data_IF_484961080904
#
_entry.id   IF_484961080904
#
_cell.length_a   1.000
_cell.length_b   1.000
_cell.length_c   1.000
_cell.angle_alpha   90.00
_cell.angle_beta   90.00
_cell.angle_gamma   90.00
#
_symmetry.space_group_name_H-M   'P 1'
#
loop_
_entity.id
_entity.type
_entity.pdbx_description
1 polymer ?
#
# COMPACT_ATOMS: atom_id res chain seq x y z
N UNK A 1 34.67 -31.66 -14.21
CA UNK A 1 33.60 -31.29 -13.38
C UNK A 1 32.36 -31.46 -14.15
N UNK A 2 31.49 -31.76 -13.09
CA UNK A 2 30.02 -31.81 -13.90
C UNK A 2 29.02 -30.77 -13.76
N UNK A 3 28.65 -30.24 -14.67
CA UNK A 3 28.07 -28.95 -14.71
C UNK A 3 26.17 -29.43 -13.84
N UNK A 4 26.10 -28.02 -13.21
CA UNK A 4 24.99 -28.75 -12.56
C UNK A 4 23.78 -28.25 -13.39
N UNK A 5 22.92 -29.31 -13.56
CA UNK A 5 21.84 -29.24 -14.25
C UNK A 5 20.35 -28.11 -13.98
N UNK A 6 20.25 -27.08 -14.76
CA UNK A 6 19.40 -26.00 -14.51
C UNK A 6 18.08 -25.94 -15.31
N UNK A 7 17.24 -25.72 -14.54
CA UNK A 7 15.70 -25.44 -15.06
C UNK A 7 15.84 -24.23 -15.45
N UNK A 8 14.99 -24.10 -17.17
CA UNK A 8 14.56 -22.54 -17.98
C UNK A 8 13.71 -22.30 -16.83
N UNK A 9 13.51 -20.79 -17.03
CA UNK A 9 12.58 -20.10 -16.32
C UNK A 9 11.34 -19.79 -17.58
N UNK A 10 10.14 -20.61 -17.02
CA UNK A 10 9.44 -20.73 -18.42
C UNK A 10 7.93 -19.84 -17.75
N UNK A 11 8.13 -18.74 -17.03
CA UNK A 11 6.93 -18.03 -16.15
C UNK A 11 6.68 -16.83 -16.68
N UNK A 12 7.21 -16.26 -18.09
CA UNK A 12 6.99 -15.20 -19.50
C UNK A 12 5.87 -15.43 -20.02
N UNK A 13 5.61 -17.11 -20.08
CA UNK A 13 4.30 -17.51 -21.07
C UNK A 13 2.74 -18.00 -20.32
N UNK A 14 2.95 -17.34 -18.96
CA UNK A 14 1.89 -17.35 -18.42
C UNK A 14 1.71 -16.57 -17.77
N UNK A 15 2.17 -15.39 -17.76
CA UNK A 15 1.49 -13.59 -17.36
C UNK A 15 0.42 -13.40 -17.77
N UNK A 16 -0.18 -13.61 -18.96
CA UNK A 16 -1.26 -13.15 -19.47
C UNK A 16 -2.32 -13.58 -18.78
N UNK A 17 -2.48 -15.22 -18.69
CA UNK A 17 -3.33 -15.90 -18.13
C UNK A 17 -3.42 -15.74 -16.82
N UNK A 18 -2.13 -15.83 -16.23
CA UNK A 18 -2.63 -15.52 -14.65
C UNK A 18 -2.67 -13.45 -13.81
N UNK A 19 -2.42 -12.85 -15.17
CA UNK A 19 -3.24 -11.89 -15.18
C UNK A 19 -4.67 -11.53 -15.16
N UNK A 20 -4.72 -12.36 -16.21
CA UNK A 20 -6.58 -12.98 -16.11
C UNK A 20 -7.27 -13.28 -15.09
N UNK A 21 -6.53 -14.07 -14.29
CA UNK A 21 -7.11 -14.38 -12.67
C UNK A 21 -6.78 -13.75 -12.22
N UNK A 22 -5.58 -13.08 -12.14
CA UNK A 22 -5.72 -12.20 -11.03
C UNK A 22 -6.24 -10.95 -10.70
N UNK A 23 -6.31 -10.21 -11.78
CA UNK A 23 -7.95 -9.37 -12.11
C UNK A 23 -9.25 -9.50 -11.61
N UNK A 24 -9.43 -10.60 -11.89
CA UNK A 24 -11.05 -11.04 -11.27
C UNK A 24 -10.85 -10.85 -9.80
N UNK A 25 -9.60 -11.63 -9.10
CA UNK A 25 -9.89 -11.56 -7.35
C UNK A 25 -9.33 -10.95 -6.95
N UNK A 26 -8.38 -10.00 -7.17
CA UNK A 26 -7.94 -8.68 -6.74
C UNK A 26 -8.79 -7.72 -6.55
N UNK A 27 -9.05 -7.49 -4.80
CA UNK A 27 -9.83 -6.55 -4.06
C UNK A 27 -8.99 -5.28 -4.11
N UNK A 28 -9.22 -4.02 -4.89
CA UNK A 28 -9.02 -2.91 -4.71
C UNK A 28 -10.26 -1.89 -3.41
N UNK A 29 -9.19 -0.93 -3.17
CA UNK A 29 -10.11 0.03 -2.44
C UNK A 29 -10.94 1.15 -3.31
N UNK A 30 -12.16 1.27 -3.08
CA UNK A 30 -12.85 2.35 -3.57
C UNK A 30 -12.63 3.59 -3.90
N UNK A 31 -12.49 4.11 -5.42
CA UNK A 31 -11.64 5.50 -5.26
C UNK A 31 -12.41 6.50 -4.74
N UNK A 32 -14.12 6.31 -4.23
CA UNK A 32 -14.55 7.49 -2.93
C UNK A 32 -13.99 7.11 -1.79
N UNK A 33 -13.69 5.92 -1.32
CA UNK A 33 -12.80 6.02 -0.35
C UNK A 33 -11.42 6.23 -0.22
N UNK A 34 -10.82 6.43 -0.81
CA UNK A 34 -9.59 6.91 -1.33
C UNK A 34 -9.52 8.60 -1.49
N UNK A 35 -10.32 8.92 -2.20
CA UNK A 35 -10.93 10.29 -2.30
C UNK A 35 -11.33 11.19 -0.47
N UNK A 36 -11.98 10.72 -0.30
CA UNK A 36 -12.50 10.25 1.34
C UNK A 36 -11.31 10.88 2.09
N UNK A 37 -10.51 9.36 2.14
CA UNK A 37 -8.99 9.73 3.11
C UNK A 37 -8.00 10.74 2.73
N UNK A 38 -8.06 11.02 1.35
CA UNK A 38 -7.15 12.47 0.58
C UNK A 38 -7.89 13.19 1.17
N UNK A 39 -8.79 14.15 1.15
CA UNK A 39 -9.70 15.01 1.95
C UNK A 39 -9.07 15.32 2.95
N UNK A 40 -9.27 14.19 3.95
CA UNK A 40 -9.17 14.15 5.53
C UNK A 40 -8.04 14.12 6.14
N UNK A 41 -6.90 13.81 5.17
CA UNK A 41 -5.59 14.04 5.11
C UNK A 41 -5.28 15.63 5.01
N UNK A 42 -5.42 16.43 4.37
CA UNK A 42 -5.16 17.54 3.79
C UNK A 42 -5.90 18.17 5.53
N UNK A 43 -6.98 17.88 5.80
CA UNK A 43 -7.56 18.95 7.18
C UNK A 43 -6.86 18.53 7.64
N UNK A 44 -6.27 17.08 8.32
CA UNK A 44 -5.62 16.68 9.28
C UNK A 44 -3.95 17.15 9.45
N UNK A 45 -3.29 17.21 8.37
CA UNK A 45 -1.70 18.01 8.50
C UNK A 45 -1.37 19.16 9.34
N UNK A 46 -2.13 19.77 9.67
CA UNK A 46 -2.40 21.31 10.70
C UNK A 46 -1.77 20.18 11.99
N UNK A 47 -2.92 19.51 12.36
CA UNK A 47 -3.18 18.31 13.71
C UNK A 47 -1.88 17.96 14.14
N UNK A 48 -1.73 16.88 12.76
CA UNK A 48 -0.35 15.95 12.67
C UNK A 48 1.08 16.62 13.29
N UNK A 49 0.95 17.92 12.47
CA UNK A 49 2.41 18.71 12.66
C UNK A 49 2.14 19.23 13.91
N UNK A 50 1.41 19.39 14.81
CA UNK A 50 1.03 19.61 16.45
C UNK A 50 2.08 18.58 17.24
N UNK A 51 1.89 17.35 16.71
CA UNK A 51 1.95 16.57 17.33
C UNK A 51 3.12 15.53 17.24
N UNK A 52 3.70 15.71 15.74
CA UNK A 52 5.01 14.88 15.36
C UNK A 52 5.81 15.12 15.80
N UNK A 53 6.91 14.75 15.69
CA UNK A 53 8.03 14.71 16.13
C UNK A 53 8.66 15.65 15.01
N UNK A 54 9.41 16.85 15.74
CA UNK A 54 10.59 17.96 14.98
C UNK A 54 10.57 17.74 13.34
N UNK A 55 11.34 16.43 13.77
CA UNK A 55 12.46 15.43 12.72
C UNK A 55 11.66 14.86 11.73
N UNK A 56 10.49 14.44 12.12
CA UNK A 56 9.56 14.07 11.15
C UNK A 56 9.29 14.76 9.94
N UNK A 57 9.77 13.94 8.55
CA UNK A 57 9.57 15.26 7.00
C UNK A 57 8.23 14.56 6.61
N UNK A 58 7.04 15.75 6.81
CA UNK A 58 5.63 15.52 6.49
C UNK A 58 5.62 15.27 5.31
N UNK A 59 6.03 16.06 4.26
CA UNK A 59 6.37 15.74 2.71
C UNK A 59 6.46 14.11 2.41
N UNK A 60 6.96 13.66 3.14
CA UNK A 60 6.81 11.93 2.76
C UNK A 60 5.39 11.15 2.74
N UNK A 61 4.89 12.09 3.82
CA UNK A 61 3.52 11.51 4.14
C UNK A 61 2.00 11.83 3.69
N UNK A 62 2.74 13.52 3.75
CA UNK A 62 1.01 14.63 3.26
C UNK A 62 1.70 15.44 2.35
N UNK A 63 1.92 14.57 0.87
CA UNK A 63 2.14 15.07 -0.61
C UNK A 63 0.20 15.52 -1.26
N UNK A 64 0.56 16.10 -2.10
CA UNK A 64 -0.40 16.53 -2.99
C UNK A 64 -0.88 15.22 -3.04
N UNK A 65 -2.65 14.87 -3.24
CA UNK A 65 -3.07 13.55 -3.27
C UNK A 65 -2.98 12.57 -2.27
N UNK A 66 -2.04 12.44 -0.94
CA UNK A 66 -1.72 11.62 -0.42
C UNK A 66 -2.82 11.18 0.43
N UNK A 67 -3.20 9.74 0.35
CA UNK A 67 -4.23 8.89 0.84
C UNK A 67 -3.74 7.87 1.58
N UNK A 68 -2.26 8.30 2.86
CA UNK A 68 -1.98 7.80 3.42
C UNK A 68 -2.79 7.79 5.02
N UNK A 69 -2.92 6.72 5.23
CA UNK A 69 -4.21 6.54 6.46
C UNK A 69 -3.00 6.51 7.92
N UNK A 70 -2.19 6.85 7.66
CA UNK A 70 -0.70 7.27 9.09
C UNK A 70 0.35 7.92 8.36
N UNK A 71 0.31 9.09 8.62
CA UNK A 71 1.75 10.14 8.14
C UNK A 71 2.94 9.74 9.17
N UNK A 72 2.98 8.81 9.80
CA UNK A 72 4.42 9.01 10.57
C UNK A 72 4.70 7.69 10.77
N UNK A 73 4.72 6.56 9.65
CA UNK A 73 4.82 5.26 9.27
C UNK A 73 5.64 5.07 9.07
N UNK A 74 7.09 4.37 9.13
CA UNK A 74 8.33 3.62 8.43
C UNK A 74 8.39 2.26 8.80
N UNK A 75 9.05 1.42 7.72
CA UNK A 75 8.93 0.02 7.95
C UNK A 75 10.94 -0.18 8.10
N UNK A 76 11.42 -0.62 8.96
CA UNK A 76 12.52 -1.51 8.87
C UNK A 76 13.14 -1.53 8.06
N UNK A 77 13.91 -0.88 7.67
CA UNK A 77 15.07 -2.37 6.71
C UNK A 77 15.81 -3.22 7.95
N UNK A 78 16.07 -4.18 6.74
CA UNK A 78 16.88 -5.55 7.80
C UNK A 78 17.91 -5.03 8.08
N UNK A 79 19.15 -4.05 8.33
CA UNK A 79 19.68 -3.25 8.87
C UNK A 79 19.49 -2.94 9.92
N UNK A 80 18.41 -2.16 10.04
CA UNK A 80 18.14 -1.46 11.28
C UNK A 80 17.10 -1.89 12.25
N UNK A 81 16.66 -3.42 11.95
CA UNK A 81 15.84 -4.60 13.10
C UNK A 81 16.57 -4.24 14.12
N UNK A 82 16.29 -3.48 14.98
CA UNK A 82 16.41 -3.86 16.64
C UNK A 82 14.96 -3.91 17.21
N UNK A 83 15.21 -4.61 18.61
CA UNK A 83 14.70 -5.45 19.30
C UNK A 83 13.28 -4.29 19.69
N UNK A 84 14.07 -2.85 19.66
CA UNK A 84 12.86 -2.15 20.39
C UNK A 84 12.32 -0.98 19.72
N UNK A 85 11.81 -1.33 18.62
CA UNK A 85 11.52 -0.27 17.44
C UNK A 85 10.18 -0.45 17.60
N UNK A 86 9.52 -1.60 17.54
CA UNK A 86 8.22 -1.88 17.17
C UNK A 86 7.13 -0.13 17.68
N UNK A 87 6.35 -0.24 17.51
CA UNK A 87 5.48 0.92 17.98
C UNK A 87 6.11 2.11 18.62
N UNK A 88 7.27 2.51 18.31
CA UNK A 88 7.67 3.77 18.80
C UNK A 88 8.79 4.58 17.83
N UNK A 89 9.24 5.41 18.49
CA UNK A 89 9.83 6.87 17.61
C UNK A 89 11.04 6.26 17.26
N UNK A 90 11.25 6.76 16.05
CA UNK A 90 12.79 6.33 15.79
C UNK A 90 13.49 8.30 16.07
N UNK A 91 13.73 8.15 16.77
CA UNK A 91 14.41 9.96 17.24
C UNK A 91 15.83 9.94 15.82
N UNK A 92 15.90 9.46 15.19
CA UNK A 92 16.87 9.70 13.64
C UNK A 92 15.90 10.85 13.36
N UNK A 93 14.94 10.18 12.74
CA UNK A 93 13.88 10.86 11.60
C UNK A 93 12.95 10.73 12.02
N UNK A 94 11.92 11.13 13.25
CA UNK A 94 10.62 11.21 14.22
C UNK A 94 9.81 10.62 13.70
N UNK A 95 9.68 9.28 12.94
CA UNK A 95 8.79 8.45 12.18
C UNK A 95 8.64 7.71 13.82
N UNK A 96 7.08 7.09 13.60
CA UNK A 96 7.35 5.47 14.42
C UNK A 96 7.42 4.80 13.31
N UNK A 97 7.78 3.64 14.23
CA UNK A 97 8.23 2.36 13.00
C UNK A 97 7.47 0.79 13.55
N UNK A 98 7.14 0.20 12.87
CA UNK A 98 6.71 -1.22 12.83
C UNK A 98 5.35 -1.54 13.32
N UNK A 99 4.60 -0.99 12.91
CA UNK A 99 3.23 -1.16 12.88
C UNK A 99 2.64 -1.88 11.52
N UNK A 100 2.95 -2.63 11.22
CA UNK A 100 2.29 -3.49 9.81
C UNK A 100 0.73 -3.39 9.32
N UNK A 101 0.04 -3.22 10.91
CA UNK A 101 -1.31 -2.98 10.90
C UNK A 101 -1.89 -2.12 10.18
N UNK A 102 -1.53 -1.01 10.10
CA UNK A 102 -2.45 0.25 9.42
C UNK A 102 -2.65 -0.28 8.00
N UNK A 103 -2.40 -1.09 7.07
CA UNK A 103 -3.10 -1.18 5.85
C UNK A 103 -4.47 -2.43 6.36
N UNK A 104 -4.28 -3.01 6.99
CA UNK A 104 -5.12 -4.21 7.56
C UNK A 104 -6.09 -2.96 8.18
N UNK A 105 -5.95 -1.82 9.32
CA UNK A 105 -7.27 -0.88 9.47
C UNK A 105 -8.24 -0.93 8.46
N UNK A 106 -7.55 -0.35 7.31
CA UNK A 106 -8.76 -0.40 6.02
C UNK A 106 -9.80 -1.23 5.50
N UNK A 107 -9.14 -2.51 5.79
CA UNK A 107 -10.03 -3.44 5.03
C UNK A 107 -11.01 -3.86 6.41
N UNK A 108 -10.56 -3.96 7.86
CA UNK A 108 -10.89 -4.61 8.63
C UNK A 108 -11.97 -3.51 9.03
N UNK A 109 -11.97 -2.20 9.44
CA UNK A 109 -13.36 -0.56 9.35
C UNK A 109 -14.20 -1.42 8.10
N UNK A 110 -13.57 -1.53 6.92
CA UNK A 110 -15.13 -1.85 5.89
C UNK A 110 -15.90 -2.78 5.99
N UNK A 111 -15.06 -4.21 6.31
CA UNK A 111 -15.99 -5.64 6.84
C UNK A 111 -16.39 -5.33 7.80
N UNK A 112 -15.84 -4.81 9.23
CA UNK A 112 -16.69 -5.30 10.58
C UNK A 112 -16.73 -3.79 11.43
N UNK A 113 -16.20 -2.60 10.77
CA UNK A 113 -16.10 -1.74 11.79
C UNK A 113 -15.20 -1.78 13.17
N UNK A 114 -14.23 -2.22 13.08
CA UNK A 114 -13.51 -2.12 14.18
C UNK A 114 -11.62 -2.08 13.68
N UNK A 115 -11.37 -2.00 14.80
CA UNK A 115 -9.54 -2.39 14.20
C UNK A 115 -9.08 -3.38 14.37
N UNK A 116 -8.34 -3.87 13.46
CA UNK A 116 -7.42 -4.99 13.34
C UNK A 116 -6.76 -5.90 14.29
N UNK A 117 -7.31 -6.76 14.53
CA UNK A 117 -6.67 -8.16 15.35
C UNK A 117 -7.00 -9.75 14.65
N UNK A 118 -5.51 -10.13 14.72
CA UNK A 118 -5.27 -10.97 14.34
C UNK A 118 -5.74 -12.21 14.51
N UNK A 119 -4.92 -13.36 14.57
CA UNK A 119 -5.63 -15.03 15.03
C UNK A 119 -6.56 -15.64 14.71
N UNK A 120 -6.48 -16.36 15.23
CA UNK A 120 -7.99 -17.90 14.69
C UNK A 120 -9.43 -17.38 15.42
N UNK A 121 -9.26 -16.38 16.84
CA UNK A 121 -10.34 -15.83 17.36
C UNK A 121 -9.99 -14.56 17.10
N UNK A 122 -9.19 -14.00 16.26
CA UNK A 122 -9.30 -12.16 16.18
C UNK A 122 -10.72 -12.34 14.42
N UNK A 123 -10.70 -10.49 14.85
CA UNK A 123 -11.56 -10.22 13.74
C UNK A 123 -10.83 -10.81 12.35
N UNK A 124 -9.39 -10.75 11.91
CA UNK A 124 -8.90 -11.17 10.55
C UNK A 124 -9.61 -12.10 9.85
N UNK A 125 -9.59 -13.20 10.80
CA UNK A 125 -9.97 -14.73 10.48
C UNK A 125 -11.88 -14.67 10.67
N UNK A 126 -12.32 -14.10 11.56
CA UNK A 126 -14.27 -14.04 11.48
C UNK A 126 -14.67 -13.30 10.31
N UNK A 127 -14.25 -12.36 9.72
CA UNK A 127 -14.83 -11.50 8.34
C UNK A 127 -13.97 -12.19 7.36
N UNK A 128 -13.21 -13.31 7.40
CA UNK A 128 -13.11 -13.62 6.02
C UNK A 128 -11.85 -13.06 5.05
N UNK A 129 -11.41 -12.26 6.04
CA UNK A 129 -9.91 -11.35 4.85
C UNK A 129 -8.67 -12.38 5.16
N UNK A 130 -8.67 -13.28 6.18
CA UNK A 130 -7.81 -14.34 6.36
C UNK A 130 -7.39 -15.10 5.12
N UNK A 131 -8.31 -15.57 4.36
CA UNK A 131 -8.28 -15.83 2.74
C UNK A 131 -7.18 -14.77 1.91
N UNK A 132 -7.36 -14.20 2.42
CA UNK A 132 -6.29 -12.61 1.26
C UNK A 132 -5.00 -12.70 1.96
N UNK A 133 -4.25 -11.99 1.25
CA UNK A 133 -2.98 -11.54 1.42
C UNK A 133 -3.36 -10.18 0.89
N UNK A 134 -2.37 -9.20 1.69
CA UNK A 134 -2.17 -7.67 1.39
C UNK A 134 -0.75 -7.64 0.67
N UNK A 135 -0.82 -7.33 -0.64
CA UNK A 135 -0.05 -6.49 -1.57
C UNK A 135 0.07 -4.97 -1.55
N UNK A 136 1.57 -4.83 -1.93
CA UNK A 136 1.07 -3.23 -2.53
C UNK A 136 1.63 -3.27 -3.76
N UNK A 137 1.07 -2.32 -4.21
CA UNK A 137 1.62 -2.00 -5.68
C UNK A 137 2.43 -1.46 -5.97
N UNK A 138 2.68 -0.37 -5.42
CA UNK A 138 4.20 0.27 -5.55
C UNK A 138 4.80 0.15 -3.89
N UNK A 139 5.85 -0.03 -4.32
CA UNK A 139 7.41 0.33 -3.62
C UNK A 139 7.74 1.48 -2.50
N UNK A 140 7.47 1.08 -1.42
CA UNK A 140 7.18 1.80 -0.30
C UNK A 140 8.68 1.99 0.50
N UNK A 141 9.74 1.17 -0.53
CA UNK A 141 11.08 1.35 0.08
C UNK A 141 11.94 1.73 -0.92
N UNK A 142 13.04 2.80 -0.87
CA UNK A 142 13.80 2.91 -2.15
C UNK A 142 14.30 1.97 -2.87
N UNK A 143 15.38 1.15 -1.95
CA UNK A 143 15.94 -0.04 -2.93
C UNK A 143 15.41 -0.87 -3.64
N UNK A 144 13.66 -0.84 -3.48
CA UNK A 144 12.92 -1.73 -4.47
C UNK A 144 12.03 -1.38 -5.30
N UNK A 145 12.67 0.35 -6.03
CA UNK A 145 12.34 1.16 -7.02
C UNK A 145 12.67 0.61 -8.16
N UNK A 146 13.33 -0.20 -8.60
CA UNK A 146 14.36 -0.69 -9.92
C UNK A 146 12.82 -0.74 -11.14
N UNK A 147 12.02 -1.36 -10.35
CA UNK A 147 11.17 -1.53 -11.97
C UNK A 147 10.41 -0.09 -12.25
N UNK A 148 10.18 0.52 -11.43
CA UNK A 148 9.65 2.05 -10.77
C UNK A 148 10.08 3.06 -11.97
N UNK A 149 11.98 2.56 -11.78
CA UNK A 149 12.40 3.60 -12.55
C UNK A 149 12.79 3.25 -13.96
N UNK A 150 12.47 1.91 -14.52
CA UNK A 150 12.24 1.86 -15.89
C UNK A 150 11.02 2.00 -16.33
N UNK A 151 9.80 2.30 -15.82
CA UNK A 151 8.27 2.89 -16.47
C UNK A 151 7.92 3.49 -15.91
N UNK A 152 8.24 4.87 -15.07
CA UNK A 152 8.21 5.87 -15.39
C UNK A 152 9.20 6.79 -15.63
N UNK A 153 8.92 8.13 -16.65
CA UNK A 153 10.28 8.99 -17.41
C UNK A 153 10.68 9.86 -15.89
N UNK A 154 9.96 9.94 -14.97
CA UNK A 154 10.22 11.22 -13.93
C UNK A 154 10.17 10.68 -12.45
N UNK A 155 11.28 10.40 -12.04
CA UNK A 155 11.60 9.96 -10.35
C UNK A 155 12.80 10.52 -9.77
N UNK A 156 11.81 11.05 -9.19
CA UNK A 156 12.46 11.66 -7.48
C UNK A 156 12.91 10.67 -6.62
N UNK A 157 14.27 10.64 -6.85
CA UNK A 157 15.74 9.55 -6.29
C UNK A 157 15.40 10.27 -4.61
N UNK A 158 15.69 11.69 -4.45
CA UNK A 158 15.37 12.26 -3.01
C UNK A 158 14.42 12.09 -1.97
N UNK A 159 13.04 11.84 -2.78
CA UNK A 159 12.27 11.35 -1.98
C UNK A 159 12.23 9.83 -1.54
N UNK A 160 11.74 9.55 -0.18
CA UNK A 160 11.69 8.52 0.18
C UNK A 160 10.12 7.82 -0.04
N UNK A 161 9.58 6.70 -0.50
CA UNK A 161 8.15 6.97 -0.73
C UNK A 161 7.39 6.08 0.81
N UNK A 162 7.93 6.16 1.61
CA UNK A 162 7.41 5.83 2.95
C UNK A 162 6.18 5.83 2.82
N UNK A 163 5.31 6.79 3.06
CA UNK A 163 4.30 6.73 3.07
C UNK A 163 3.16 5.85 2.09
N UNK A 164 3.68 5.48 0.78
CA UNK A 164 3.44 4.36 0.25
C UNK A 164 2.64 3.20 1.06
N UNK A 165 3.80 3.06 2.64
CA UNK A 165 3.31 1.65 3.14
C UNK A 165 2.09 1.63 3.36
N UNK A 166 1.27 2.76 3.68
CA UNK A 166 -0.06 3.08 4.49
C UNK A 166 -1.17 3.56 3.61
N UNK A 167 -0.67 3.68 2.51
CA UNK A 167 -1.45 4.37 1.36
C UNK A 167 -2.83 3.52 1.23
N UNK A 168 -3.85 4.29 1.01
CA UNK A 168 -4.96 3.23 1.30
C UNK A 168 -5.28 2.74 -0.30
N UNK A 169 -4.63 3.54 -1.01
CA UNK A 169 -4.59 3.15 -2.92
C UNK A 169 -3.54 2.20 -3.13
N UNK A 170 -2.48 2.39 -2.26
CA UNK A 170 -1.01 1.32 -2.84
C UNK A 170 -1.53 0.03 -2.11
N UNK A 171 -2.39 -0.36 -1.56
CA UNK A 171 -3.02 -1.80 -1.07
C UNK A 171 -4.14 -2.09 -1.72
N UNK A 172 -3.99 -3.90 -1.72
CA UNK A 172 -4.80 -4.66 -2.77
C UNK A 172 -5.18 -6.18 -1.13
N UNK A 173 -6.03 -6.72 -1.98
CA UNK A 173 -5.92 -8.18 -1.19
C UNK A 173 -6.18 -9.06 -2.49
N UNK A 174 -5.37 -9.81 -2.27
CA UNK A 174 -5.18 -10.80 -3.10
C UNK A 174 -5.12 -12.43 -2.53
N UNK A 175 -5.91 -13.39 -3.06
CA UNK A 175 -6.41 -14.34 -2.35
C UNK A 175 -4.84 -15.21 -2.00
N UNK A 176 -4.81 -15.65 -1.08
CA UNK A 176 -3.45 -16.39 -0.91
C UNK A 176 -3.33 -17.48 -1.60
N UNK A 177 -1.89 -17.34 -1.91
CA UNK A 177 -1.67 -18.19 -3.25
C UNK A 177 -1.37 -17.74 -4.26
N UNK A 178 -2.35 -16.24 -4.74
CA UNK A 178 -2.18 -16.05 -6.17
C UNK A 178 -1.11 -14.48 -5.77
N UNK A 179 -0.46 -14.34 -4.49
CA UNK A 179 -0.12 -13.06 -4.34
C UNK A 179 1.44 -12.80 -4.91
N UNK A 180 2.21 -13.77 -4.81
CA UNK A 180 3.41 -13.71 -4.73
C UNK A 180 3.73 -13.67 -6.49
N UNK A 181 2.62 -13.68 -7.94
CA UNK A 181 3.07 -13.01 -9.28
C UNK A 181 3.17 -11.53 -9.19
N UNK A 182 2.37 -11.26 -8.26
CA UNK A 182 2.49 -9.62 -8.10
C UNK A 182 3.14 -8.69 -7.32
N UNK A 183 4.60 -9.98 -7.10
CA UNK A 183 6.47 -9.45 -6.77
C UNK A 183 7.39 -9.38 -7.31
N UNK A 184 6.97 -10.91 -8.61
CA UNK A 184 7.94 -11.35 -9.05
C UNK A 184 8.02 -10.72 -10.83
N UNK A 185 7.31 -11.13 -11.02
CA UNK A 185 6.80 -11.09 -12.67
C UNK A 185 6.34 -9.36 -13.23
N UNK A 186 7.55 -8.87 -13.65
CA UNK A 186 6.91 -7.41 -13.98
C UNK A 186 5.89 -7.09 -15.12
N UNK A 187 5.47 -7.73 -16.00
CA UNK A 187 4.59 -7.45 -16.41
C UNK A 187 3.43 -7.30 -15.66
N UNK A 188 3.12 -8.88 -14.75
CA UNK A 188 2.35 -8.04 -13.93
C UNK A 188 1.63 -7.20 -13.21
N UNK A 189 3.18 -6.47 -13.17
CA UNK A 189 3.19 -5.68 -11.66
C UNK A 189 2.59 -4.02 -12.49
N UNK A 190 3.36 -4.24 -13.83
CA UNK A 190 3.23 -2.99 -15.02
C UNK A 190 1.85 -3.00 -15.34
N UNK A 191 0.62 -4.15 -14.92
CA UNK A 191 -0.70 -3.88 -15.39
C UNK A 191 -1.35 -3.01 -13.69
N UNK A 192 -0.32 -3.99 -13.07
CA UNK A 192 -0.61 -3.07 -11.38
C UNK A 192 -0.93 -1.77 -11.49
N UNK A 193 0.81 -1.35 -11.92
CA UNK A 193 0.31 0.48 -11.91
C UNK A 193 -0.63 1.01 -12.79
N UNK A 194 -0.60 0.32 -14.08
CA UNK A 194 -1.96 0.75 -15.19
C UNK A 194 -2.94 1.19 -14.69
N UNK A 195 -3.43 0.03 -13.96
CA UNK A 195 -4.54 -0.22 -13.09
C UNK A 195 -4.85 0.83 -11.96
N UNK A 196 -3.64 0.81 -11.50
CA UNK A 196 -3.97 2.32 -9.90
C UNK A 196 -4.10 3.23 -10.90
N UNK A 197 -3.10 3.55 -11.81
CA UNK A 197 -3.47 5.43 -12.45
C UNK A 197 -4.57 4.97 -13.27
N UNK A 198 -5.72 4.23 -13.61
CA UNK A 198 -6.96 4.36 -13.89
C UNK A 198 -8.10 4.36 -12.71
N UNK A 199 -7.88 3.80 -11.55
CA UNK A 199 -8.39 4.02 -10.37
C UNK A 199 -8.44 5.24 -9.67
N UNK A 200 -7.18 5.42 -9.63
CA UNK A 200 -6.69 6.91 -8.83
C UNK A 200 -6.25 7.91 -9.07
N UNK A 201 -5.78 7.98 -10.96
CA UNK A 201 -4.93 8.35 -11.30
C UNK A 201 -3.57 8.66 -10.46
N UNK A 202 -2.28 9.89 -10.80
CA UNK A 202 -1.06 9.48 -10.46
C UNK A 202 -1.58 10.30 -8.83
N UNK A 203 -1.40 9.66 -7.82
CA UNK A 203 -1.19 10.17 -6.37
C UNK A 203 0.19 9.25 -5.74
N UNK A 204 1.05 8.68 -6.38
CA UNK A 204 1.92 8.50 -6.08
C UNK A 204 2.82 9.48 -5.68
N UNK A 205 3.70 9.33 -4.40
CA UNK A 205 5.12 10.44 -4.44
C UNK A 205 6.21 9.92 -5.24
N UNK A 206 6.75 11.06 -6.02
CA UNK A 206 8.25 11.08 -6.47
C UNK A 206 8.06 10.02 -7.36
N UNK A 207 7.01 9.84 -8.10
CA UNK A 207 6.94 8.52 -9.39
C UNK A 207 6.05 10.13 -10.68
N UNK A 208 6.81 10.22 -11.92
CA UNK A 208 5.35 10.81 -12.70
C UNK A 208 5.59 10.67 -13.72
N UNK A 209 5.08 10.92 -14.65
CA UNK A 209 5.03 10.08 -16.33
C UNK A 209 5.36 8.81 -16.85
N UNK A 210 3.64 7.99 -16.49
CA UNK A 210 4.18 6.64 -16.75
C UNK A 210 3.99 6.07 -18.22
N UNK A 211 5.35 5.55 -18.27
CA UNK A 211 5.29 4.97 -20.04
C UNK A 211 4.41 4.40 -20.68
N UNK A 212 3.29 4.17 -20.92
CA UNK A 212 2.51 3.14 -21.92
C UNK A 212 2.85 2.48 -22.62
N UNK A 213 4.04 2.44 -22.96
CA UNK A 213 4.39 1.75 -23.77
C UNK A 213 5.41 0.34 -23.14
N UNK A 214 5.58 0.59 -21.89
CA UNK A 214 5.36 -1.04 -21.03
C UNK A 214 4.54 -1.64 -21.04
N UNK A 215 3.15 -1.00 -21.26
CA UNK A 215 2.00 -1.39 -20.85
C UNK A 215 1.75 -3.07 -21.85
N UNK A 216 1.05 -4.33 -21.64
CA UNK A 216 1.44 -5.47 -22.36
C UNK A 216 0.59 -5.09 -23.59
N UNK A 217 0.24 -4.99 -24.92
CA UNK A 217 -0.34 -5.05 -25.74
C UNK A 217 -2.07 -5.66 -25.64
N UNK A 218 -1.89 -6.39 -24.62
CA UNK A 218 -3.47 -7.48 -24.70
C UNK A 218 -4.03 -6.45 -23.20
N UNK A 219 -3.02 -6.13 -22.44
CA UNK A 219 -4.11 -5.26 -21.60
C UNK A 219 -5.30 -4.67 -21.54
N UNK A 220 -5.59 -4.79 -22.51
CA UNK A 220 -7.57 -3.71 -22.77
C UNK A 220 -8.11 -5.44 -22.86
N UNK A 221 -7.76 -6.72 -22.85
CA UNK A 221 -8.43 -7.92 -22.48
C UNK A 221 -8.53 -8.14 -21.29
N UNK A 222 -7.95 -7.51 -20.34
CA UNK A 222 -7.85 -7.44 -18.77
C UNK A 222 -9.73 -6.95 -18.18
N UNK A 223 -10.40 -8.01 -17.45
CA UNK A 223 -11.57 -7.71 -16.81
C UNK A 223 -11.18 -7.65 -15.37
N UNK A 224 -10.84 -6.09 -15.16
CA UNK A 224 -10.41 -6.14 -13.87
C UNK A 224 -11.64 -6.14 -12.60
N UNK A 225 -11.73 -6.59 -11.78
CA UNK A 225 -13.01 -6.47 -10.82
C UNK A 225 -12.82 -4.98 -10.44
N UNK A 226 -14.04 -4.16 -10.22
CA UNK A 226 -14.74 -3.52 -9.94
C UNK A 226 -14.62 -3.17 -8.58
N UNK A 227 -13.58 -1.72 -8.23
CA UNK A 227 -13.96 -1.96 -6.49
C UNK A 227 -15.52 -1.89 -5.99
N UNK A 228 -15.39 -2.68 -4.92
CA UNK A 228 -17.02 -2.63 -4.06
C UNK A 228 -16.94 -1.61 -2.88
N UNK A 229 -18.44 -0.69 -3.22
CA UNK A 229 -18.09 0.39 -2.17
C UNK A 229 -19.40 -0.20 -0.95
N UNK A 230 -19.20 -0.51 0.20
CA UNK A 230 -20.17 -0.87 1.04
C UNK A 230 -20.80 -0.03 1.39
N UNK A 231 -22.41 -0.34 1.65
CA UNK A 231 -23.57 0.74 1.81
C UNK A 231 -23.16 1.78 2.81
N UNK A 232 -22.09 1.55 3.99
CA UNK A 232 -21.81 2.49 5.49
C UNK A 232 -20.48 2.81 5.61
N UNK A 233 -20.09 3.03 4.28
CA UNK A 233 -18.13 2.94 4.19
C UNK A 233 -18.02 4.56 4.44
N UNK A 234 -18.83 5.29 4.42
CA UNK A 234 -18.37 6.60 5.21
C UNK A 234 -18.32 6.71 6.40
N UNK A 235 -19.11 6.27 7.73
CA UNK A 235 -19.25 5.81 8.77
C UNK A 235 -18.00 5.24 8.67
N UNK A 236 -17.85 4.15 8.43
CA UNK A 236 -16.72 3.02 9.14
C UNK A 236 -15.59 3.55 8.59
N UNK A 237 -15.44 4.43 7.62
CA UNK A 237 -13.77 5.13 7.23
C UNK A 237 -13.51 6.37 8.85
N UNK A 238 -14.62 7.21 9.05
CA UNK A 238 -14.65 8.10 9.88
C UNK A 238 -14.28 7.26 11.25
N UNK A 239 -14.61 6.10 11.35
CA UNK A 239 -14.45 4.92 12.84
C UNK A 239 -13.12 4.76 12.91
N UNK A 240 -12.39 4.66 11.60
CA UNK A 240 -10.70 4.39 10.67
C UNK A 240 -10.10 6.06 11.26
N UNK A 241 -10.48 6.64 11.10
CA UNK A 241 -9.67 7.87 11.14
C UNK A 241 -9.89 8.43 11.99
N UNK A 242 -11.10 8.32 13.18
CA UNK A 242 -11.16 8.51 14.90
C UNK A 242 -10.21 7.78 15.37
N UNK A 243 -10.01 6.45 14.83
CA UNK A 243 -8.93 5.61 15.27
C UNK A 243 -7.01 5.79 15.08
N UNK A 244 -6.91 6.70 14.30
CA UNK A 244 -5.62 6.72 13.95
C UNK A 244 -5.48 7.92 14.78
N UNK A 245 -6.15 8.94 14.86
CA UNK A 245 -6.04 10.33 15.92
C UNK A 245 -5.46 10.35 16.84
N UNK A 246 -7.11 9.05 17.98
CA UNK A 246 -6.51 8.37 18.87
C UNK A 246 -5.13 8.01 19.58
N UNK A 247 -4.57 7.04 18.48
CA UNK A 247 -3.41 6.25 18.64
C UNK A 247 -2.58 7.76 18.81
N UNK A 248 -2.72 8.64 17.57
CA UNK A 248 -1.42 9.26 17.74
C UNK A 248 -1.28 10.07 18.76
N UNK A 249 -2.49 11.22 19.04
CA UNK A 249 -2.73 11.81 20.68
C UNK A 249 -1.74 11.12 21.63
N UNK A 250 -2.54 9.14 21.66
CA UNK A 250 -2.02 9.06 23.03
C UNK A 250 -0.33 8.76 22.90
N UNK A 251 0.02 8.60 21.91
CA UNK A 251 1.50 8.06 21.15
C UNK A 251 2.39 9.37 21.53
N UNK A 252 1.79 10.92 20.91
CA UNK A 252 3.00 12.26 20.91
C UNK A 252 2.41 13.11 21.94
N UNK A 253 1.50 13.38 22.29
CA UNK A 253 0.81 14.51 23.32
C UNK A 253 1.09 13.79 24.82
N UNK A 254 2.21 13.20 25.20
CA UNK A 254 3.09 12.70 26.24
C UNK A 254 3.69 14.22 27.11
#
# INVERSE_FOLDING_TARGET
MIEPFSYSDLSWTAEKELLLILSRITHHIHPNIVSYITKENVRYQSNFQKICNDKCKLSQFFYRDSDCIFPGFRRPVNKEKTGKWKNNVNHKDGTILNDNTFPRHIWAYLTMNKAYSGGVSGMWSKSGLSKFELAHIFSHKQNERTLEKEVFTEVDENIEPYGLFTSASNVVLIPKGFAKPTDQMKTVKICFYKRHLELYGNNIIGLKDFNENHVPDWYDEIKWLNPELPCDWEAKIDNLLKYRENYLRKKYEQ
#
